data_IF_739239154384
#
_entry.id   IF_739239154384
#
_cell.length_a   1.000
_cell.length_b   1.000
_cell.length_c   1.000
_cell.angle_alpha   90.00
_cell.angle_beta   90.00
_cell.angle_gamma   90.00
#
_symmetry.space_group_name_H-M   'P 1'
#
loop_
_entity.id
_entity.type
_entity.pdbx_description
1 polymer ?
#
# COMPACT_ATOMS: atom_id res chain seq x y z
N UNK A 1 -5.25 -13.12 -34.38
CA UNK A 1 -5.36 -11.97 -33.53
C UNK A 1 -3.95 -11.75 -32.79
N UNK A 2 -3.50 -10.73 -33.70
CA UNK A 2 -2.09 -10.42 -32.95
C UNK A 2 -2.00 -9.89 -31.32
N UNK A 3 -1.31 -10.20 -30.91
CA UNK A 3 -1.11 -9.91 -29.40
C UNK A 3 -0.98 -8.51 -29.14
N UNK A 4 -1.32 -7.14 -29.08
CA UNK A 4 -1.27 -6.04 -28.47
C UNK A 4 0.05 -6.15 -27.94
N UNK A 5 0.94 -5.25 -27.77
CA UNK A 5 2.19 -4.53 -27.34
C UNK A 5 1.38 -3.92 -25.97
N UNK A 6 1.83 -4.25 -24.68
CA UNK A 6 1.77 -3.87 -23.40
C UNK A 6 3.06 -3.59 -22.94
N UNK A 7 3.46 -2.70 -21.78
CA UNK A 7 3.96 -2.75 -20.55
C UNK A 7 3.21 -2.77 -19.52
N UNK A 8 4.22 -3.84 -18.58
CA UNK A 8 3.40 -3.98 -17.49
C UNK A 8 5.02 -3.53 -16.29
N UNK A 9 4.09 -2.85 -15.63
CA UNK A 9 4.36 -2.91 -14.38
C UNK A 9 4.84 -3.33 -13.13
N UNK A 10 5.02 -3.80 -12.21
CA UNK A 10 5.16 -4.60 -10.88
C UNK A 10 5.87 -4.01 -9.86
N UNK A 11 5.50 -4.09 -8.74
CA UNK A 11 5.77 -3.41 -7.53
C UNK A 11 5.97 -4.74 -6.78
N UNK A 12 7.57 -5.10 -6.47
CA UNK A 12 7.75 -6.67 -5.63
C UNK A 12 7.30 -6.45 -4.53
N UNK A 13 7.63 -5.64 -3.52
CA UNK A 13 8.00 -5.61 -2.50
C UNK A 13 7.41 -3.98 -1.60
N UNK A 14 6.42 -4.17 -0.76
CA UNK A 14 5.71 -3.10 -0.14
C UNK A 14 5.85 -2.76 0.99
N UNK A 15 5.88 -2.41 1.95
CA UNK A 15 5.06 -2.48 3.26
C UNK A 15 5.80 -1.28 4.67
N UNK A 16 4.72 -0.88 5.30
CA UNK A 16 4.67 0.40 6.53
C UNK A 16 5.99 -0.35 7.73
N UNK A 17 6.34 0.58 7.73
CA UNK A 17 7.41 0.94 9.35
C UNK A 17 6.32 2.35 9.95
N UNK A 18 6.01 1.37 10.48
CA UNK A 18 5.12 2.87 11.95
C UNK A 18 6.13 2.88 13.26
N UNK A 19 6.49 4.16 13.28
CA UNK A 19 7.47 4.09 14.84
C UNK A 19 6.54 4.30 15.61
N UNK A 20 6.66 3.29 16.63
CA UNK A 20 5.91 3.03 18.06
C UNK A 20 5.95 4.49 18.67
N UNK A 21 4.16 4.51 18.66
CA UNK A 21 3.99 5.95 19.07
C UNK A 21 3.95 6.23 20.49
N UNK A 22 4.16 7.10 20.83
CA UNK A 22 4.69 7.20 22.27
C UNK A 22 3.40 7.60 23.09
N UNK A 23 2.15 7.66 22.29
CA UNK A 23 0.67 8.21 22.93
C UNK A 23 -0.40 7.23 22.54
N UNK A 24 -0.94 6.82 22.92
CA UNK A 24 -2.46 5.99 22.58
C UNK A 24 -3.32 6.64 21.58
N UNK A 25 -3.15 5.41 20.46
CA UNK A 25 -4.19 6.24 19.61
C UNK A 25 -5.65 6.56 20.91
N UNK A 26 -6.33 7.77 20.44
CA UNK A 26 -7.41 7.81 21.32
C UNK A 26 -8.69 7.42 20.25
N UNK A 27 -8.91 5.93 19.47
CA UNK A 27 -9.47 5.38 18.78
C UNK A 27 -9.70 3.47 19.56
N UNK A 28 -10.65 3.74 18.94
CA UNK A 28 -11.35 2.17 19.54
C UNK A 28 -10.67 1.14 19.13
N UNK A 29 -10.17 1.21 17.86
CA UNK A 29 -9.30 0.30 17.00
C UNK A 29 -7.66 0.73 16.42
N UNK A 30 -7.21 -0.21 17.28
CA UNK A 30 -5.10 -0.29 17.14
C UNK A 30 -4.91 -0.02 15.77
N UNK A 31 -4.18 0.98 15.66
CA UNK A 31 -3.79 1.18 14.28
C UNK A 31 -3.02 -0.07 13.33
N UNK A 32 -2.47 -0.59 14.91
CA UNK A 32 -1.88 -2.20 13.87
C UNK A 32 -2.74 -3.24 13.88
N UNK A 33 -4.04 -3.05 14.33
CA UNK A 33 -5.65 -4.17 13.91
C UNK A 33 -6.33 -4.21 12.63
N UNK A 34 -5.80 -2.71 11.91
CA UNK A 34 -6.19 -2.41 10.57
C UNK A 34 -6.13 -2.64 9.25
N UNK A 35 -6.14 -3.20 8.21
CA UNK A 35 -5.34 -3.39 6.81
C UNK A 35 -4.72 -2.03 6.75
N UNK A 36 -3.88 -1.66 6.19
CA UNK A 36 -3.13 -0.39 5.49
C UNK A 36 -3.40 -0.58 4.09
N UNK A 37 -4.06 0.38 3.84
CA UNK A 37 -3.77 0.60 2.42
C UNK A 37 -3.06 2.00 1.40
N UNK A 38 -2.94 1.73 0.53
CA UNK A 38 -2.00 2.85 -0.22
C UNK A 38 -2.20 2.86 -1.43
N UNK A 39 -2.44 4.12 -2.51
CA UNK A 39 -2.55 4.56 -3.38
C UNK A 39 -1.24 4.97 -4.12
N UNK A 40 -1.03 3.72 -5.31
CA UNK A 40 0.03 3.68 -6.34
C UNK A 40 -0.36 4.77 -7.35
N UNK A 41 0.51 5.97 -7.68
CA UNK A 41 0.21 6.88 -8.61
C UNK A 41 1.59 6.94 -8.76
N UNK A 42 1.46 6.61 -10.63
CA UNK A 42 2.33 6.16 -11.37
C UNK A 42 2.24 7.09 -12.61
N UNK A 43 3.27 8.15 -13.33
CA UNK A 43 3.08 9.44 -14.22
C UNK A 43 2.60 8.09 -15.04
N UNK A 44 1.45 8.56 -16.34
CA UNK A 44 0.94 7.88 -17.70
C UNK A 44 0.36 6.64 -17.39
N UNK A 45 -0.18 6.23 -15.98
CA UNK A 45 -0.77 4.81 -15.45
C UNK A 45 -1.65 5.23 -14.63
N UNK A 46 -2.87 4.08 -14.54
CA UNK A 46 -4.34 4.52 -13.75
C UNK A 46 -3.71 4.32 -12.22
N UNK A 47 -4.34 4.87 -11.53
CA UNK A 47 -4.08 4.84 -10.20
C UNK A 47 -4.61 3.50 -9.65
N UNK A 48 -3.96 2.88 -8.53
CA UNK A 48 -4.25 1.28 -8.30
C UNK A 48 -4.19 1.51 -6.67
N UNK A 49 -4.77 0.98 -6.43
CA UNK A 49 -4.59 0.97 -4.67
C UNK A 49 -4.25 -0.52 -4.03
N UNK A 50 -3.64 -1.08 -3.10
CA UNK A 50 -3.16 -2.15 -2.54
C UNK A 50 -3.11 -1.93 -1.58
N UNK A 51 -3.31 -3.36 -0.48
CA UNK A 51 -3.24 -3.49 0.79
C UNK A 51 -1.58 -3.82 1.27
N UNK A 52 -1.19 -3.22 2.15
CA UNK A 52 0.02 -2.83 2.71
C UNK A 52 0.35 -3.02 4.09
N UNK A 53 1.16 -4.54 4.16
CA UNK A 53 1.43 -4.79 5.37
C UNK A 53 2.35 -4.20 6.01
N UNK A 54 2.08 -3.91 7.51
CA UNK A 54 2.61 -3.51 8.78
C UNK A 54 3.53 -4.31 8.76
N UNK A 55 5.11 -3.86 8.97
CA UNK A 55 5.90 -4.68 9.74
C UNK A 55 6.59 -4.10 11.41
N UNK A 56 6.58 -4.84 12.07
CA UNK A 56 6.85 -4.25 13.11
C UNK A 56 8.44 -3.80 13.47
#
# INVERSE_FOLDING_TARGET
MDPCPFVRLTIGNLALKIPVASKPARSVVHPSSSPCFCKIKLKNFPLQSALVPFIP
#
